data_IF_021603324441
#
_entry.id   IF_021603324441
#
_cell.length_a   1.000
_cell.length_b   1.000
_cell.length_c   1.000
_cell.angle_alpha   90.00
_cell.angle_beta   90.00
_cell.angle_gamma   90.00
#
_symmetry.space_group_name_H-M   'P 1'
#
loop_
_entity.id
_entity.type
_entity.pdbx_description
1 polymer ?
#
# COMPACT_ATOMS: atom_id res chain seq x y z
N UNK A 1 22.60 0.30 -19.43
CA UNK A 1 21.90 -1.16 -19.58
C UNK A 1 20.03 -1.10 -19.87
N UNK A 2 19.47 0.01 -19.35
CA UNK A 2 17.95 -0.15 -19.72
C UNK A 2 17.66 -0.47 -20.98
N UNK A 3 18.35 0.79 -21.81
CA UNK A 3 17.67 0.68 -23.40
C UNK A 3 17.90 -0.75 -24.06
N UNK A 4 19.50 -1.45 -23.23
CA UNK A 4 19.70 -3.43 -23.68
C UNK A 4 18.00 -3.99 -23.36
N UNK A 5 17.43 -4.03 -21.80
CA UNK A 5 16.46 -4.23 -21.61
C UNK A 5 15.54 -4.67 -21.83
N UNK A 6 15.10 -2.97 -22.68
CA UNK A 6 13.52 -2.60 -22.68
C UNK A 6 13.51 -3.59 -24.00
N UNK A 7 13.78 -3.95 -25.03
CA UNK A 7 13.57 -5.10 -26.21
C UNK A 7 12.98 -6.50 -25.68
N UNK A 8 14.16 -6.88 -24.84
CA UNK A 8 13.76 -8.36 -24.39
C UNK A 8 12.81 -8.38 -23.46
N UNK A 9 12.36 -7.27 -22.40
CA UNK A 9 11.23 -7.13 -21.72
C UNK A 9 9.75 -7.04 -22.53
N UNK A 10 9.92 -6.17 -23.16
CA UNK A 10 8.84 -5.92 -24.47
C UNK A 10 8.31 -7.57 -25.13
N UNK A 11 9.40 -8.29 -25.46
CA UNK A 11 9.40 -9.60 -26.10
C UNK A 11 8.71 -10.29 -24.77
N UNK A 12 9.29 -10.64 -24.41
CA UNK A 12 9.45 -11.81 -23.39
C UNK A 12 7.61 -11.54 -22.10
N UNK A 13 7.45 -10.60 -22.25
CA UNK A 13 6.26 -9.78 -21.36
C UNK A 13 5.18 -9.61 -22.31
N UNK A 14 5.18 -9.79 -23.43
CA UNK A 14 4.15 -8.40 -24.79
C UNK A 14 3.77 -7.26 -24.18
N UNK A 15 4.64 -6.36 -23.72
CA UNK A 15 4.30 -5.03 -23.01
C UNK A 15 4.60 -3.87 -24.54
N UNK A 16 3.61 -2.90 -24.70
CA UNK A 16 3.81 -2.27 -25.81
C UNK A 16 4.03 -1.01 -25.02
N UNK A 17 4.46 -0.68 -24.34
CA UNK A 17 4.61 0.74 -23.34
C UNK A 17 5.46 0.96 -21.77
N UNK A 18 6.77 1.76 -21.70
CA UNK A 18 7.26 1.92 -20.87
C UNK A 18 7.61 3.05 -20.16
N UNK A 19 6.77 3.13 -18.93
CA UNK A 19 7.18 4.41 -18.04
C UNK A 19 8.47 4.59 -17.59
N UNK A 20 9.53 4.98 -17.69
CA UNK A 20 10.58 4.99 -16.60
C UNK A 20 10.71 6.16 -15.77
N UNK A 21 11.06 6.33 -14.46
CA UNK A 21 10.88 7.40 -13.25
C UNK A 21 12.21 7.05 -12.52
N UNK A 22 13.17 7.81 -12.41
CA UNK A 22 14.01 7.84 -11.38
C UNK A 22 14.11 8.96 -10.76
N UNK A 23 14.28 8.49 -9.32
CA UNK A 23 13.65 9.71 -8.12
C UNK A 23 14.98 10.72 -8.59
N UNK A 24 14.94 11.66 -8.18
CA UNK A 24 15.41 13.33 -8.35
C UNK A 24 16.70 13.65 -7.87
N UNK A 25 16.92 13.06 -6.34
CA UNK A 25 17.96 12.58 -5.59
C UNK A 25 18.66 11.66 -6.00
N UNK A 26 18.37 10.78 -6.52
CA UNK A 26 18.66 9.22 -6.82
C UNK A 26 19.71 9.82 -8.39
N UNK A 27 18.87 10.57 -9.04
CA UNK A 27 19.17 10.45 -10.68
C UNK A 27 20.43 11.88 -10.34
N UNK A 28 20.56 12.57 -9.81
CA UNK A 28 21.46 13.50 -9.38
C UNK A 28 22.82 12.85 -8.94
N UNK A 29 22.60 11.94 -7.61
CA UNK A 29 23.76 11.32 -7.49
C UNK A 29 24.51 10.84 -7.82
N UNK A 30 23.80 9.69 -8.80
CA UNK A 30 24.43 8.41 -9.88
C UNK A 30 24.42 9.18 -11.84
N UNK A 31 24.08 10.72 -11.40
CA UNK A 31 24.49 11.14 -12.50
C UNK A 31 23.91 10.75 -13.63
N UNK A 32 22.96 10.32 -13.63
CA UNK A 32 21.70 9.81 -14.86
C UNK A 32 20.32 10.22 -15.01
N UNK A 33 20.15 10.24 -16.41
CA UNK A 33 18.97 10.89 -16.69
C UNK A 33 17.88 10.46 -16.09
N UNK A 34 16.87 11.34 -15.59
CA UNK A 34 15.48 10.95 -15.22
C UNK A 34 14.33 9.76 -16.12
N UNK A 35 14.70 9.72 -17.45
CA UNK A 35 14.45 8.48 -18.04
C UNK A 35 14.98 7.47 -18.14
N UNK A 36 16.15 7.14 -17.25
CA UNK A 36 17.11 6.19 -16.88
C UNK A 36 17.88 6.42 -18.98
N UNK A 37 17.87 6.81 -19.30
CA UNK A 37 18.03 6.80 -21.02
C UNK A 37 17.64 6.36 -21.90
N UNK A 38 16.29 6.44 -21.73
CA UNK A 38 15.63 5.62 -22.66
C UNK A 38 14.31 6.59 -22.61
N UNK A 39 13.64 6.59 -23.87
CA UNK A 39 12.15 7.05 -23.93
C UNK A 39 11.10 6.84 -23.02
N UNK A 40 10.69 7.69 -22.66
CA UNK A 40 9.48 7.27 -21.70
C UNK A 40 8.21 7.67 -22.04
N UNK A 41 7.07 6.55 -22.36
CA UNK A 41 5.86 6.77 -22.52
C UNK A 41 5.11 8.11 -21.24
N UNK A 42 4.46 8.73 -21.72
CA UNK A 42 3.90 9.79 -21.04
C UNK A 42 2.38 9.13 -21.02
N UNK A 43 2.36 8.33 -19.72
CA UNK A 43 1.22 7.50 -19.39
C UNK A 43 1.02 8.09 -17.72
N UNK A 44 0.53 9.12 -17.46
CA UNK A 44 -0.22 9.28 -16.12
C UNK A 44 -1.02 8.06 -15.47
N UNK A 45 -1.79 7.71 -15.73
CA UNK A 45 -2.80 6.40 -14.97
C UNK A 45 -3.23 5.59 -15.43
N UNK A 46 -3.11 4.08 -14.93
CA UNK A 46 -3.38 2.91 -15.77
C UNK A 46 -3.65 2.43 -14.55
N UNK A 47 -5.23 1.78 -15.35
CA UNK A 47 -5.98 0.70 -14.79
C UNK A 47 -5.54 -0.84 -15.12
N UNK A 48 -5.63 -1.50 -13.84
CA UNK A 48 -5.11 -2.86 -13.52
C UNK A 48 -6.18 -3.80 -13.12
N UNK A 49 -5.73 -5.05 -13.36
CA UNK A 49 -7.05 -5.78 -12.34
C UNK A 49 -5.76 -6.81 -11.87
N UNK A 50 -6.42 -7.09 -10.25
CA UNK A 50 -5.58 -8.14 -9.48
C UNK A 50 -6.58 -9.21 -8.58
N UNK A 51 -6.52 -9.92 -9.24
CA UNK A 51 -7.68 -11.54 -8.46
C UNK A 51 -8.85 -11.02 -8.76
N UNK A 52 -9.36 -9.93 -9.61
CA UNK A 52 -11.26 -9.35 -10.06
C UNK A 52 -11.05 -8.33 -9.32
N UNK A 53 -9.95 -7.45 -8.50
CA UNK A 53 -10.04 -6.72 -8.21
C UNK A 53 -9.35 -5.88 -9.04
N UNK A 54 -9.86 -4.15 -9.42
CA UNK A 54 -10.10 -3.23 -10.36
C UNK A 54 -9.15 -2.08 -9.11
N UNK A 55 -8.01 -1.71 -10.06
CA UNK A 55 -7.22 -0.36 -9.31
C UNK A 55 -7.14 0.83 -10.65
N UNK A 56 -6.92 1.82 -10.18
CA UNK A 56 -6.25 2.86 -10.66
C UNK A 56 -5.12 3.48 -10.31
N UNK A 57 -4.04 3.65 -11.10
CA UNK A 57 -2.73 3.41 -10.36
C UNK A 57 -2.20 4.64 -11.21
N UNK A 58 -1.68 5.75 -10.51
CA UNK A 58 -1.26 7.46 -10.71
C UNK A 58 0.46 7.24 -10.83
N UNK A 59 1.07 7.41 -11.57
CA UNK A 59 2.91 7.24 -11.77
C UNK A 59 2.64 8.08 -11.95
N UNK A 60 2.35 9.74 -11.69
CA UNK A 60 2.26 11.08 -11.37
C UNK A 60 3.06 11.56 -9.75
N UNK A 61 1.95 10.80 -9.09
CA UNK A 61 2.11 10.86 -7.70
C UNK A 61 2.51 9.92 -6.40
N UNK A 62 2.40 9.00 -6.94
CA UNK A 62 2.68 7.79 -6.29
C UNK A 62 4.35 7.16 -5.70
N UNK A 63 4.05 6.88 -4.69
CA UNK A 63 5.25 6.28 -4.07
C UNK A 63 6.12 5.27 -5.04
N UNK A 64 7.58 4.91 -4.94
CA UNK A 64 7.62 4.24 -6.68
C UNK A 64 7.26 3.95 -7.17
N UNK A 65 6.86 2.58 -7.58
CA UNK A 65 5.96 2.46 -9.02
C UNK A 65 4.26 3.28 -8.73
N UNK A 66 3.90 3.51 -7.76
CA UNK A 66 2.14 3.72 -7.57
C UNK A 66 1.46 2.66 -7.37
N UNK A 67 2.25 1.52 -7.30
CA UNK A 67 1.41 0.16 -6.88
C UNK A 67 2.43 -0.73 -6.42
N UNK A 68 2.46 -1.64 -5.50
CA UNK A 68 3.01 -2.24 -4.82
C UNK A 68 2.74 -4.21 -5.34
N UNK A 69 3.49 -4.32 -6.49
CA UNK A 69 3.13 -5.97 -7.10
C UNK A 69 3.26 -7.12 -6.19
N UNK A 70 4.52 -7.12 -5.44
CA UNK A 70 4.91 -7.77 -4.50
C UNK A 70 3.64 -8.73 -3.37
N UNK A 71 2.67 -7.56 -2.54
CA UNK A 71 1.80 -7.69 -2.32
C UNK A 71 0.50 -8.82 -2.72
N UNK A 72 0.69 -9.27 -3.55
CA UNK A 72 -0.59 -9.11 -4.47
C UNK A 72 -1.57 -10.72 -4.12
N UNK A 73 -0.86 -11.63 -3.77
CA UNK A 73 -1.04 -12.85 -3.27
C UNK A 73 -1.40 -13.02 -1.76
N UNK A 74 -0.64 -11.99 -1.13
CA UNK A 74 -0.62 -11.07 0.51
C UNK A 74 -2.67 -10.66 0.33
N UNK A 75 -2.81 -9.74 -0.53
CA UNK A 75 -3.44 -9.00 -0.22
C UNK A 75 -4.83 -10.14 -0.34
N UNK A 76 -4.68 -11.27 -1.25
CA UNK A 76 -6.03 -11.68 -2.11
C UNK A 76 -5.93 -13.07 -0.52
N UNK A 77 -5.06 -12.92 0.51
CA UNK A 77 -5.03 -14.18 1.59
C UNK A 77 -5.74 -13.38 2.34
N UNK A 78 -4.93 -12.16 2.74
CA UNK A 78 -5.94 -11.16 3.78
C UNK A 78 -7.50 -11.03 3.34
N UNK A 79 -7.83 -11.12 1.84
CA UNK A 79 -9.37 -11.13 1.88
C UNK A 79 -10.15 -12.18 2.13
N UNK A 80 -9.41 -13.29 2.23
CA UNK A 80 -10.05 -14.57 3.16
C UNK A 80 -10.23 -14.82 4.25
N UNK A 81 -9.46 -14.13 4.87
CA UNK A 81 -9.51 -14.01 5.91
C UNK A 81 -10.47 -13.31 7.02
N UNK A 82 -10.65 -12.47 5.66
CA UNK A 82 -12.01 -10.83 6.64
C UNK A 82 -13.49 -10.91 6.42
N UNK A 83 -13.77 -12.28 5.62
CA UNK A 83 -15.35 -12.64 5.81
C UNK A 83 -16.02 -12.80 7.58
N UNK A 84 -17.00 -12.00 7.57
CA UNK A 84 -17.71 -11.92 9.09
C UNK A 84 -16.76 -11.06 9.99
N UNK A 85 -15.41 -10.07 9.64
CA UNK A 85 -15.02 -9.79 10.48
C UNK A 85 -14.91 -8.03 10.20
N UNK A 86 -14.94 -7.24 11.27
CA UNK A 86 -14.26 -6.02 11.63
C UNK A 86 -12.36 -6.00 11.34
N UNK A 87 -12.39 -4.58 10.33
CA UNK A 87 -11.24 -4.93 9.44
C UNK A 87 -10.08 -3.84 9.86
N UNK A 88 -9.02 -3.60 10.50
CA UNK A 88 -8.39 -2.66 10.39
C UNK A 88 -6.99 -2.66 9.75
N UNK A 89 -7.06 -1.82 8.73
CA UNK A 89 -5.70 -1.32 7.38
C UNK A 89 -5.41 -0.27 7.86
N UNK A 90 -3.74 -0.53 8.16
CA UNK A 90 -3.12 0.89 9.33
C UNK A 90 -1.88 0.99 8.00
N UNK A 91 -1.82 1.66 7.35
CA UNK A 91 -0.86 2.63 6.07
C UNK A 91 -1.33 1.98 5.36
N UNK A 92 -2.56 2.01 4.74
CA UNK A 92 -3.84 1.48 3.43
C UNK A 92 -3.08 1.91 2.44
N UNK A 93 -2.32 3.05 2.16
CA UNK A 93 -1.90 3.72 1.12
C UNK A 93 -2.95 3.75 -0.14
N UNK A 94 -2.91 2.88 -1.52
CA UNK A 94 -4.49 3.24 -2.58
C UNK A 94 -5.22 2.30 -1.95
N UNK A 95 -5.40 1.58 -0.67
CA UNK A 95 -6.75 0.66 -0.25
C UNK A 95 -6.45 -0.78 -0.85
N UNK A 96 -5.14 -1.12 -0.63
CA UNK A 96 -5.46 -2.34 -1.60
C UNK A 96 -5.47 -3.19 -0.65
N UNK A 97 -5.36 -3.83 0.73
CA UNK A 97 -5.81 -4.85 1.64
C UNK A 97 -7.34 -4.30 1.85
N UNK A 98 -7.18 -2.83 2.06
CA UNK A 98 -8.74 -2.52 2.49
C UNK A 98 -10.04 -2.94 1.38
N UNK A 99 -9.65 -2.88 0.20
CA UNK A 99 -10.34 -3.42 -0.57
C UNK A 99 -10.63 -4.83 -0.52
N UNK A 100 -9.81 -5.59 -0.64
CA UNK A 100 -9.90 -6.99 -0.54
C UNK A 100 -10.67 -8.22 0.38
N UNK A 101 -10.68 -6.96 1.71
CA UNK A 101 -11.12 -7.19 2.69
C UNK A 101 -12.36 -7.10 2.48
N UNK A 102 -12.83 -5.74 2.11
CA UNK A 102 -14.61 -5.40 2.00
C UNK A 102 -14.84 -6.59 0.68
N UNK A 103 -14.54 -7.12 -0.32
CA UNK A 103 -14.83 -7.77 -1.20
C UNK A 103 -15.07 -9.38 -0.87
N UNK A 104 -13.90 -9.54 0.26
CA UNK A 104 -13.36 -10.45 1.17
C UNK A 104 -14.39 -11.02 1.93
N UNK A 105 -15.87 -10.40 2.20
CA UNK A 105 -16.74 -9.90 3.27
C UNK A 105 -16.65 -9.70 4.34
N UNK A 106 -16.10 -8.52 4.84
CA UNK A 106 -15.64 -8.16 5.88
C UNK A 106 -16.69 -7.63 6.46
N UNK A 107 -17.54 -7.20 8.12
CA UNK A 107 -18.88 -6.66 8.31
C UNK A 107 -18.23 -4.82 8.26
N UNK A 108 -16.91 -4.69 8.42
CA UNK A 108 -16.79 -3.10 8.64
C UNK A 108 -15.35 -3.12 8.05
N UNK A 109 -15.08 -1.93 7.60
CA UNK A 109 -13.35 -1.98 7.53
C UNK A 109 -12.78 -0.44 7.36
N UNK A 110 -12.30 -0.43 8.33
CA UNK A 110 -11.48 0.89 8.59
C UNK A 110 -9.94 1.05 7.94
N UNK A 111 -9.72 1.83 7.37
CA UNK A 111 -8.61 2.45 7.14
C UNK A 111 -8.03 3.78 7.14
N UNK A 112 -6.79 3.65 7.83
CA UNK A 112 -5.71 5.04 8.13
C UNK A 112 -4.81 5.28 7.41
N UNK A 113 -4.34 6.34 6.44
CA UNK A 113 -3.12 6.46 6.05
C UNK A 113 -2.50 7.95 6.39
N UNK A 114 -1.55 8.31 6.11
CA UNK A 114 -0.47 9.22 6.42
C UNK A 114 -0.40 10.70 5.12
N UNK A 115 -0.90 9.96 4.38
CA UNK A 115 -0.92 10.50 3.06
C UNK A 115 -2.33 10.83 2.28
N UNK A 116 -2.32 12.44 2.32
CA UNK A 116 -4.27 12.70 1.39
C UNK A 116 -4.39 12.11 0.57
N UNK A 117 -3.09 12.41 -0.47
CA UNK A 117 -3.42 11.65 -1.91
C UNK A 117 -3.45 10.05 -2.13
N UNK A 118 -2.84 9.49 -1.34
CA UNK A 118 -3.01 7.97 -1.29
C UNK A 118 -5.06 7.18 -0.79
N UNK A 119 -5.28 8.64 0.65
CA UNK A 119 -6.25 8.32 0.93
C UNK A 119 -7.45 8.38 -0.66
N UNK A 120 -7.00 9.75 -0.98
CA UNK A 120 -8.03 10.13 -1.97
C UNK A 120 -7.69 8.88 -3.10
N UNK A 121 -6.70 8.29 -3.72
CA UNK A 121 -6.40 7.59 -4.76
C UNK A 121 -7.20 6.18 -4.46
N UNK A 122 -7.19 5.59 -2.86
CA UNK A 122 -7.95 4.52 -2.22
C UNK A 122 -9.47 4.91 -2.25
N UNK A 123 -9.78 5.67 -1.63
CA UNK A 123 -11.24 6.06 -2.35
C UNK A 123 -11.71 5.32 -4.08
N UNK A 124 -10.94 6.23 -4.57
CA UNK A 124 -11.27 5.94 -5.98
C UNK A 124 -11.38 4.65 -6.58
N UNK A 125 -10.18 3.95 -6.14
CA UNK A 125 -10.80 2.21 -6.32
C UNK A 125 -11.40 1.20 -5.25
N UNK A 126 -12.00 2.02 -4.07
CA UNK A 126 -13.04 1.30 -3.69
C UNK A 126 -14.17 1.48 -4.27
N UNK A 127 -14.38 2.75 -4.70
CA UNK A 127 -15.79 3.13 -5.80
C UNK A 127 -15.60 2.32 -6.68
N UNK A 128 -14.72 2.20 -7.59
CA UNK A 128 -14.32 1.44 -8.63
C UNK A 128 -15.12 0.06 -8.70
N UNK A 129 -14.40 -0.56 -7.04
CA UNK A 129 -15.06 -1.51 -6.70
C UNK A 129 -16.14 -2.10 -6.15
N UNK A 130 -16.69 -0.92 -5.38
CA UNK A 130 -17.98 -1.02 -4.81
C UNK A 130 -17.91 -1.38 -3.20
N UNK A 131 -16.55 -1.03 -3.09
CA UNK A 131 -16.35 -1.54 -1.96
C UNK A 131 -16.62 -0.05 -0.96
N UNK A 132 -17.53 -0.88 0.32
CA UNK A 132 -17.78 0.10 1.46
C UNK A 132 -16.69 0.32 2.92
N UNK A 133 -16.04 1.38 2.56
CA UNK A 133 -14.82 1.02 3.86
C UNK A 133 -14.67 2.74 3.97
N UNK A 134 -14.29 3.10 5.11
CA UNK A 134 -14.34 4.34 6.12
C UNK A 134 -12.47 4.51 6.43
N UNK A 135 -12.60 5.36 5.32
CA UNK A 135 -11.38 6.05 5.64
C UNK A 135 -10.72 7.03 6.18
N UNK A 136 -9.87 7.30 6.81
CA UNK A 136 -8.83 8.44 7.54
C UNK A 136 -7.69 8.53 7.53
N UNK A 137 -7.57 10.17 7.28
CA UNK A 137 -6.52 11.00 6.76
C UNK A 137 -5.60 11.32 8.44
N UNK A 138 -4.86 10.23 8.60
CA UNK A 138 -4.09 10.33 10.03
C UNK A 138 -2.69 9.79 10.19
N UNK A 139 -2.03 10.48 10.82
CA UNK A 139 -1.23 9.59 11.86
C UNK A 139 -1.20 8.14 12.21
N UNK A 140 -0.69 7.09 11.92
CA UNK A 140 -1.03 6.09 12.37
C UNK A 140 -0.94 5.84 13.92
N UNK A 141 0.19 6.59 14.30
CA UNK A 141 0.52 6.54 16.20
C UNK A 141 -0.41 7.05 16.52
N UNK A 142 -0.96 8.34 16.67
CA UNK A 142 -1.64 9.40 16.94
C UNK A 142 -3.47 8.56 16.95
N UNK A 143 -3.42 7.82 16.13
CA UNK A 143 -4.97 7.54 15.55
C UNK A 143 -5.11 6.12 16.72
N UNK A 144 -3.70 5.36 16.97
CA UNK A 144 -4.04 4.61 17.20
C UNK A 144 -3.89 4.44 19.11
N UNK A 145 -3.45 5.63 19.67
CA UNK A 145 -3.66 5.70 20.61
C UNK A 145 -5.04 5.78 21.08
N UNK A 146 -5.72 7.50 20.50
CA UNK A 146 -6.91 7.37 20.55
C UNK A 146 -7.94 6.18 20.53
N UNK A 147 -7.58 4.96 19.72
CA UNK A 147 -8.83 3.78 19.58
C UNK A 147 -8.25 3.25 20.51
N UNK A 148 -7.40 2.85 21.10
CA UNK A 148 -6.79 2.37 22.41
C UNK A 148 -7.85 3.12 23.91
N UNK A 149 -7.92 4.26 23.59
CA UNK A 149 -8.47 5.61 24.78
C UNK A 149 -10.04 4.89 24.85
N UNK A 150 -10.26 4.96 23.43
CA UNK A 150 -11.54 4.52 23.46
C UNK A 150 -11.99 3.47 23.49
N UNK A 151 -11.60 2.40 23.89
CA UNK A 151 -11.54 0.90 24.02
C UNK A 151 -12.19 0.04 22.84
N UNK A 152 -11.31 0.79 21.15
CA UNK A 152 -12.17 -0.02 20.36
C UNK A 152 -11.12 -1.11 20.09
N UNK A 153 -12.02 -1.93 19.09
CA UNK A 153 -11.35 -3.05 18.91
C UNK A 153 -11.47 -4.11 17.90
N UNK A 154 -10.52 -4.76 16.55
CA UNK A 154 -11.15 -5.16 15.31
C UNK A 154 -10.71 -6.90 15.39
N UNK A 155 -11.66 -7.37 14.45
CA UNK A 155 -11.37 -9.01 14.62
C UNK A 155 -9.71 -9.34 13.82
N UNK A 156 -9.50 -8.56 12.96
CA UNK A 156 -8.66 -8.41 12.03
C UNK A 156 -7.85 -7.46 11.42
N UNK A 157 -6.87 -7.12 11.75
CA UNK A 157 -5.69 -5.86 11.79
C UNK A 157 -4.53 -6.46 10.95
N UNK A 158 -4.45 -5.19 9.81
CA UNK A 158 -2.98 -5.21 9.47
C UNK A 158 -2.49 -4.01 9.33
N UNK A 159 -0.71 -4.40 9.59
CA UNK A 159 -0.20 -3.07 9.71
C UNK A 159 0.77 -3.36 8.35
N UNK A 160 1.03 -2.39 7.12
CA UNK A 160 1.80 -2.79 6.08
C UNK A 160 2.55 -1.21 6.17
N UNK A 161 3.54 -1.13 7.32
CA UNK A 161 4.20 0.61 7.55
C UNK A 161 5.37 0.79 6.47
N UNK A 162 5.07 2.13 6.04
CA UNK A 162 6.49 2.45 5.13
C UNK A 162 7.85 2.04 5.61
N UNK A 163 9.05 2.37 4.94
CA UNK A 163 10.66 1.42 5.23
C UNK A 163 10.65 2.92 6.44
N UNK A 164 11.00 2.36 7.73
CA UNK A 164 11.34 3.25 8.93
C UNK A 164 12.90 3.24 8.63
N UNK A 165 13.51 1.86 8.49
CA UNK A 165 15.08 1.68 8.69
C UNK A 165 15.82 2.25 7.74
N UNK A 166 16.72 3.36 7.97
CA UNK A 166 17.79 3.95 6.47
C UNK A 166 18.91 3.40 6.33
N UNK A 167 19.06 2.80 7.38
CA UNK A 167 20.42 2.61 7.73
C UNK A 167 21.00 1.03 8.55
N UNK A 168 22.45 0.90 8.54
CA UNK A 168 22.39 -0.54 9.43
C UNK A 168 22.21 -0.41 10.57
N UNK A 169 22.46 0.59 10.92
CA UNK A 169 22.63 0.95 12.62
C UNK A 169 21.37 2.35 13.32
N UNK A 170 20.30 1.83 12.46
CA UNK A 170 19.00 3.19 12.41
C UNK A 170 17.98 2.81 13.81
N UNK A 171 19.00 2.20 14.94
CA UNK A 171 17.77 2.04 16.05
C UNK A 171 16.41 2.67 16.01
N UNK A 172 16.23 4.20 15.26
CA UNK A 172 15.30 5.06 15.53
C UNK A 172 14.13 4.16 15.11
N UNK A 173 14.43 3.90 13.35
CA UNK A 173 13.41 2.85 12.63
C UNK A 173 13.42 1.57 13.32
N UNK A 174 13.82 0.98 13.88
CA UNK A 174 13.49 -0.19 14.98
C UNK A 174 12.38 0.15 15.98
N UNK A 175 12.84 1.19 16.48
CA UNK A 175 11.66 2.04 17.85
C UNK A 175 10.56 2.20 17.23
N UNK A 176 10.14 2.31 16.18
CA UNK A 176 8.93 3.12 15.56
C UNK A 176 8.27 1.19 15.25
N UNK A 177 8.84 0.99 14.74
CA UNK A 177 8.46 -0.40 14.36
C UNK A 177 7.68 -1.27 15.12
N UNK A 178 8.36 -1.39 16.59
CA UNK A 178 8.07 -1.92 17.51
C UNK A 178 7.21 -1.27 18.01
N UNK A 179 7.37 0.42 18.53
CA UNK A 179 6.11 1.18 18.79
C UNK A 179 4.75 1.02 18.04
N UNK A 180 4.70 0.86 16.66
CA UNK A 180 3.49 0.59 15.35
C UNK A 180 2.43 -0.54 15.95
N UNK A 181 3.58 -1.97 16.01
CA UNK A 181 2.97 -3.48 16.17
C UNK A 181 2.64 -3.21 17.82
N UNK A 182 3.58 -3.02 18.41
CA UNK A 182 2.65 -2.69 20.08
C UNK A 182 1.35 -1.65 20.22
N UNK A 183 1.07 -1.15 19.68
CA UNK A 183 -0.20 -0.15 19.66
C UNK A 183 -1.19 -1.03 19.05
N UNK A 184 -0.72 -1.69 17.86
CA UNK A 184 -1.69 -2.11 16.57
C UNK A 184 -2.48 -3.69 17.85
N UNK A 185 -1.34 -4.32 18.07
CA UNK A 185 -2.03 -5.25 18.60
C UNK A 185 -2.66 -5.17 20.05
N UNK A 186 -2.57 -4.02 20.11
CA UNK A 186 -3.60 -3.47 21.75
C UNK A 186 -4.97 -3.21 20.90
N UNK A 187 -5.08 -3.44 19.38
CA UNK A 187 -6.45 -2.79 19.28
C UNK A 187 -6.99 -4.32 18.44
N UNK A 188 -6.09 -5.82 18.89
CA UNK A 188 -6.84 -6.79 18.31
C UNK A 188 -7.85 -7.36 19.06
N UNK A 189 -8.74 -7.72 18.57
CA UNK A 189 -10.30 -8.60 19.34
C UNK A 189 -9.83 -9.59 20.12
N UNK A 190 -9.88 -9.96 21.34
CA UNK A 190 -9.80 -11.37 21.79
C UNK A 190 -10.17 -12.32 20.68
N UNK A 191 -9.15 -13.18 20.02
CA UNK A 191 -9.27 -14.67 19.28
C UNK A 191 -9.21 -14.02 18.06
N UNK A 192 -8.88 -12.36 17.61
CA UNK A 192 -8.38 -11.87 16.68
C UNK A 192 -7.10 -12.33 15.81
N UNK A 193 -7.19 -11.68 14.61
CA UNK A 193 -6.32 -11.45 13.93
C UNK A 193 -4.76 -10.99 13.92
N UNK A 194 -3.35 -10.86 13.81
CA UNK A 194 -2.72 -9.68 13.62
C UNK A 194 -1.72 -9.97 12.60
N UNK A 195 -1.75 -9.23 11.40
CA UNK A 195 -0.63 -9.68 9.91
C UNK A 195 -0.35 -7.86 9.93
N UNK A 196 1.23 -8.45 9.96
CA UNK A 196 2.59 -7.44 9.63
C UNK A 196 2.96 -7.23 8.59
N UNK A 197 3.35 -6.84 7.53
CA UNK A 197 4.37 -6.62 6.90
C UNK A 197 5.59 -5.65 6.90
N UNK A 198 7.03 -5.92 6.34
CA UNK A 198 8.00 -5.65 6.21
C UNK A 198 8.96 -5.79 5.57
#
# INVERSE_FOLDING_TARGET
RLPEWLPLLHECFDTKRVVVSVDEELARIENIPRTGGVESDNVRMVKIREHGVRYEIDFSQGHKTGFFCDQRDNRRKFGLLAKGRNVLDLCCYTGGFSISAALGGAEEVTAVDLDENSVAMAKRNANLNQAKIKFTHADAFTWLRTMIENGRKWDLVIADPPKFIHGREDETGVAKYADLNKLALQLVAPEGLYVTCS
#
